data_IF_444195577626
#
_entry.id   IF_444195577626
#
_cell.length_a   1.000
_cell.length_b   1.000
_cell.length_c   1.000
_cell.angle_alpha   90.00
_cell.angle_beta   90.00
_cell.angle_gamma   90.00
#
_symmetry.space_group_name_H-M   'P 1'
#
loop_
_entity.id
_entity.type
_entity.pdbx_description
1 polymer ?
#
# COMPACT_ATOMS: atom_id res chain seq x y z
N UNK A 1 0.53 4.54 10.70
CA UNK A 1 1.24 4.08 9.88
C UNK A 1 1.31 5.18 8.80
N UNK A 2 2.76 5.01 8.10
CA UNK A 2 2.42 5.77 7.03
C UNK A 2 2.05 5.71 6.09
N UNK A 3 2.11 6.37 5.24
CA UNK A 3 1.72 6.78 3.28
C UNK A 3 2.61 5.45 2.53
N UNK A 4 4.21 5.29 2.81
CA UNK A 4 4.88 4.28 1.97
C UNK A 4 4.42 2.90 2.55
N UNK A 5 3.93 3.09 3.96
CA UNK A 5 3.17 1.83 4.65
C UNK A 5 2.48 1.43 4.16
N UNK A 6 1.31 2.20 4.26
CA UNK A 6 -0.05 1.83 3.14
C UNK A 6 0.25 1.46 2.10
N UNK A 7 1.02 1.75 1.01
CA UNK A 7 1.24 1.47 -0.51
C UNK A 7 1.46 0.27 -0.10
N UNK A 8 3.13 -0.41 0.52
CA UNK A 8 3.21 -1.99 1.12
C UNK A 8 2.13 -2.98 0.80
N UNK A 9 1.38 -1.74 2.15
CA UNK A 9 0.17 -3.11 2.47
C UNK A 9 -0.70 -3.52 1.45
N UNK A 10 -1.13 -1.92 0.58
CA UNK A 10 -1.81 -2.54 -0.46
C UNK A 10 -1.97 -3.63 -1.20
N UNK A 11 -0.32 -3.51 -1.60
CA UNK A 11 0.35 -4.16 -2.62
C UNK A 11 0.12 -5.45 -2.55
N UNK A 12 0.14 -5.61 -1.35
CA UNK A 12 0.69 -7.26 -0.24
C UNK A 12 -0.63 -7.83 0.00
N UNK A 13 -1.61 -6.85 0.06
CA UNK A 13 -3.03 -7.61 0.53
C UNK A 13 -3.40 -8.40 -1.03
N UNK A 14 -2.74 -8.37 -2.19
CA UNK A 14 -3.59 -8.65 -3.56
C UNK A 14 -3.01 -10.21 -3.33
N UNK A 15 -3.85 -11.25 -3.50
CA UNK A 15 -3.91 -12.96 -3.38
C UNK A 15 -2.75 -13.34 -4.46
N UNK A 16 -2.64 -12.19 -5.80
CA UNK A 16 -2.08 -12.91 -6.69
C UNK A 16 -0.62 -12.57 -6.74
N UNK A 17 0.01 -11.67 -5.52
CA UNK A 17 0.77 -10.61 -5.25
C UNK A 17 2.31 -11.62 -3.99
N UNK A 18 3.20 -11.80 -4.93
CA UNK A 18 4.18 -12.69 -3.65
C UNK A 18 4.90 -11.79 -2.58
N UNK A 19 5.69 -10.65 -3.12
CA UNK A 19 6.47 -9.80 -2.35
C UNK A 19 5.93 -8.35 -2.66
N UNK A 20 6.81 -7.50 -2.27
CA UNK A 20 6.73 -5.83 -2.87
C UNK A 20 8.07 -5.63 -2.83
N UNK A 21 9.08 -5.45 -4.09
CA UNK A 21 9.98 -5.03 -4.43
C UNK A 21 10.57 -3.43 -3.88
N UNK A 22 10.78 -2.74 -2.45
CA UNK A 22 10.73 -1.43 -2.28
C UNK A 22 12.06 -1.14 -2.04
N UNK A 23 12.64 -0.05 -2.49
CA UNK A 23 14.17 0.12 -2.39
C UNK A 23 14.60 1.33 -1.03
N UNK A 24 15.72 0.73 -0.70
CA UNK A 24 16.28 1.62 0.39
C UNK A 24 17.38 2.08 0.00
N UNK A 25 18.13 3.15 0.46
CA UNK A 25 19.39 3.56 0.58
C UNK A 25 20.18 3.90 2.04
N UNK A 26 19.33 3.53 3.37
CA UNK A 26 19.59 3.36 4.33
C UNK A 26 19.00 2.63 5.63
N UNK A 27 19.67 1.96 6.23
CA UNK A 27 19.10 1.50 7.02
C UNK A 27 17.26 1.16 7.98
N UNK A 28 17.55 2.36 8.19
CA UNK A 28 16.27 2.68 9.05
C UNK A 28 14.78 3.39 8.24
N UNK A 29 15.19 3.15 6.64
CA UNK A 29 14.52 2.70 5.49
C UNK A 29 13.36 1.65 5.58
N UNK A 30 14.89 0.65 5.52
CA UNK A 30 14.19 -1.18 6.44
C UNK A 30 13.42 -0.94 7.01
N UNK A 31 13.14 -0.60 7.92
CA UNK A 31 12.38 -0.61 9.32
C UNK A 31 10.89 0.04 8.98
N UNK A 32 11.37 1.51 8.42
CA UNK A 32 10.27 2.18 7.77
C UNK A 32 9.13 1.20 7.05
N UNK A 33 9.70 0.30 6.11
CA UNK A 33 9.03 -0.15 4.87
C UNK A 33 7.98 -1.57 5.32
N UNK A 34 9.05 -2.27 6.15
CA UNK A 34 9.15 -3.64 7.01
C UNK A 34 7.31 -3.45 8.06
N UNK A 35 6.97 -1.50 8.29
CA UNK A 35 5.64 -1.37 9.01
C UNK A 35 4.70 -1.83 8.28
N UNK A 36 4.40 -1.92 7.06
CA UNK A 36 3.79 -1.90 6.04
C UNK A 36 3.58 -3.43 5.61
N UNK A 37 4.15 -4.48 5.87
CA UNK A 37 4.28 -6.29 5.94
C UNK A 37 3.56 -6.71 6.75
N UNK A 38 1.86 -7.07 6.26
CA UNK A 38 1.41 -8.03 7.43
C UNK A 38 0.08 -6.87 7.78
N UNK A 39 0.39 -5.54 7.66
CA UNK A 39 -0.44 -4.70 8.22
C UNK A 39 -2.19 -5.25 7.29
N UNK A 40 -3.45 -5.70 7.57
CA UNK A 40 -4.38 -5.48 7.16
C UNK A 40 -5.24 -3.89 7.26
N UNK A 41 -5.10 -3.73 5.62
CA UNK A 41 -5.72 -2.00 5.41
C UNK A 41 -7.47 -2.74 5.98
N UNK A 42 -8.16 -1.90 7.24
CA UNK A 42 -9.80 -2.11 7.43
C UNK A 42 -10.46 -1.80 5.82
N UNK A 43 -11.31 -3.02 5.85
CA UNK A 43 -12.48 -2.66 4.40
C UNK A 43 -12.87 -1.81 4.38
N UNK A 44 -13.34 -0.85 5.26
CA UNK A 44 -13.84 0.76 5.17
C UNK A 44 -13.06 1.74 4.16
N UNK A 45 -11.40 1.57 4.87
CA UNK A 45 -10.40 2.29 4.17
C UNK A 45 -10.29 1.43 2.79
N UNK A 46 -9.70 0.44 2.10
CA UNK A 46 -10.53 -0.22 1.35
C UNK A 46 -11.12 0.86 0.62
N UNK A 47 -12.52 0.53 0.50
CA UNK A 47 -13.25 1.04 0.07
C UNK A 47 -13.56 2.48 -0.11
N UNK A 48 -12.54 3.54 1.04
CA UNK A 48 -12.75 5.07 0.68
C UNK A 48 -11.59 5.36 -0.34
N UNK A 49 -10.60 4.49 -0.28
CA UNK A 49 -9.29 4.39 -1.34
C UNK A 49 -10.01 4.36 -2.63
N UNK A 50 -10.78 2.86 -3.08
CA UNK A 50 -11.20 2.88 -4.34
C UNK A 50 -12.24 4.06 -4.75
N UNK A 51 -13.12 4.47 -3.65
CA UNK A 51 -14.07 6.04 -4.47
C UNK A 51 -13.12 7.08 -4.67
N UNK A 52 -11.40 7.46 -3.88
CA UNK A 52 -10.77 7.97 -4.17
C UNK A 52 -10.26 8.14 -5.72
N UNK A 53 -10.03 6.82 -6.11
CA UNK A 53 -9.08 6.37 -7.29
C UNK A 53 -10.06 6.07 -8.18
N UNK A 54 -11.49 5.99 -8.41
CA UNK A 54 -12.29 6.65 -9.40
C UNK A 54 -12.72 7.72 -9.78
N UNK A 55 -12.40 8.75 -8.91
CA UNK A 55 -13.20 10.16 -8.80
C UNK A 55 -11.62 10.23 -9.30
N UNK A 56 -10.24 10.46 -9.22
CA UNK A 56 -8.90 11.00 -9.51
C UNK A 56 -8.75 10.81 -10.87
N UNK A 57 -8.55 9.04 -11.09
CA UNK A 57 -7.75 7.90 -12.28
C UNK A 57 -9.34 7.86 -12.76
N UNK A 58 -10.17 7.43 -12.44
CA UNK A 58 -11.55 6.63 -13.08
C UNK A 58 -12.21 7.82 -14.11
N UNK A 59 -11.89 8.66 -14.57
CA UNK A 59 -12.61 9.59 -15.29
C UNK A 59 -11.93 9.56 -16.75
N UNK A 60 -10.54 9.15 -17.00
CA UNK A 60 -10.00 9.13 -18.12
C UNK A 60 -9.87 7.48 -18.84
N UNK A 61 -10.69 6.63 -18.71
CA UNK A 61 -11.22 5.73 -19.63
C UNK A 61 -11.99 5.68 -20.58
#
# INVERSE_FOLDING_TARGET
KTVAQLAIAWVLMHPAITGAIVGARRPDQIEQNVGGAGWRIPEEDMQAIEAIYRRTVGQEQ
#
